data_IF_398754547229
#
_entry.id   IF_398754547229
#
_cell.length_a   1.000
_cell.length_b   1.000
_cell.length_c   1.000
_cell.angle_alpha   90.00
_cell.angle_beta   90.00
_cell.angle_gamma   90.00
#
_symmetry.space_group_name_H-M   'P 1'
#
loop_
_entity.id
_entity.type
_entity.pdbx_description
1 polymer ?
#
# COMPACT_ATOMS: atom_id res chain seq x y z
N UNK A 1 -8.19 4.52 18.79
CA UNK A 1 -7.86 5.25 17.78
C UNK A 1 -8.47 5.02 16.87
N UNK A 2 -8.84 5.89 15.84
CA UNK A 2 -9.60 5.83 14.56
C UNK A 2 -8.73 5.11 13.73
N UNK A 3 -9.71 4.16 12.73
CA UNK A 3 -9.13 3.61 11.62
C UNK A 3 -8.60 4.83 10.86
N UNK A 4 -7.80 4.57 10.20
CA UNK A 4 -7.34 5.66 9.13
C UNK A 4 -7.11 4.83 7.63
N UNK A 5 -7.38 5.22 6.60
CA UNK A 5 -7.37 4.99 5.28
C UNK A 5 -6.42 5.38 4.45
N UNK A 6 -5.55 4.50 3.91
CA UNK A 6 -4.71 4.98 3.22
C UNK A 6 -4.75 4.49 1.45
N UNK A 7 -4.75 5.54 0.39
CA UNK A 7 -5.15 4.62 -0.70
C UNK A 7 -3.31 5.04 -1.31
N UNK A 8 -3.18 3.96 -2.63
CA UNK A 8 -2.23 3.82 -3.23
C UNK A 8 -2.83 3.40 -4.85
N UNK A 9 -2.26 4.29 -5.86
CA UNK A 9 -2.56 4.48 -7.61
C UNK A 9 -1.66 4.21 -8.18
N UNK A 10 -1.64 2.83 -9.11
CA UNK A 10 -0.89 2.58 -10.36
C UNK A 10 -1.34 2.71 -11.93
N UNK A 11 -0.91 3.14 -12.59
CA UNK A 11 -1.25 3.32 -14.17
C UNK A 11 -0.44 2.97 -14.65
N UNK A 12 -0.97 2.26 -15.78
CA UNK A 12 -0.08 1.89 -17.16
C UNK A 12 0.62 0.11 -16.85
N UNK A 13 0.42 -0.16 -16.14
CA UNK A 13 1.06 -1.97 -16.09
C UNK A 13 -0.38 -2.20 -16.86
N UNK A 14 0.41 -3.55 -17.89
CA UNK A 14 -0.31 -4.54 -18.38
C UNK A 14 0.52 -5.49 -18.14
N UNK A 15 -0.45 -6.86 -17.44
CA UNK A 15 -2.01 -6.56 -17.10
C UNK A 15 -1.61 -5.72 -16.52
N UNK A 16 -3.18 -5.45 -15.54
CA UNK A 16 -3.41 -4.28 -14.09
C UNK A 16 -2.45 -5.13 -13.56
N UNK A 17 -1.47 -4.29 -11.93
CA UNK A 17 -0.34 -4.47 -11.12
C UNK A 17 -1.53 -5.09 -10.03
N UNK A 18 -0.66 -5.76 -9.10
CA UNK A 18 -1.23 -6.21 -8.17
C UNK A 18 -0.16 -5.33 -7.02
N UNK A 19 -1.24 -4.95 -6.31
CA UNK A 19 -0.95 -3.78 -5.06
C UNK A 19 -0.71 -4.44 -3.95
N UNK A 20 0.39 -4.48 -3.24
CA UNK A 20 0.40 -5.29 -1.90
C UNK A 20 1.16 -3.96 -0.53
N UNK A 21 0.60 -4.06 1.08
CA UNK A 21 0.92 -3.22 1.76
C UNK A 21 1.73 -3.86 2.69
N UNK A 22 3.03 -2.96 3.01
CA UNK A 22 3.84 -3.53 4.28
C UNK A 22 4.13 -2.90 5.15
N UNK A 23 4.18 -3.20 6.39
CA UNK A 23 4.39 -2.12 7.70
C UNK A 23 5.39 -2.60 8.43
N UNK A 24 6.56 -1.31 8.10
CA UNK A 24 8.06 -2.29 8.54
C UNK A 24 8.44 -3.81 7.99
N UNK A 25 8.14 -4.57 6.88
CA UNK A 25 8.42 -5.42 6.32
C UNK A 25 7.64 -6.63 6.68
N UNK A 26 6.32 -6.14 7.18
CA UNK A 26 4.90 -7.12 7.30
C UNK A 26 4.06 -6.39 6.32
N UNK A 27 3.96 -7.90 5.59
CA UNK A 27 2.34 -7.65 4.82
C UNK A 27 1.41 -7.69 5.68
N UNK A 28 0.32 -6.80 5.01
CA UNK A 28 -0.80 -5.82 5.48
C UNK A 28 -1.89 -6.50 4.52
N UNK A 29 -2.99 -7.52 5.08
CA UNK A 29 -4.03 -7.72 4.36
C UNK A 29 -4.92 -7.66 4.30
N UNK A 30 -5.59 -6.13 5.53
CA UNK A 30 -6.70 -5.50 5.12
C UNK A 30 -6.58 -4.01 4.04
N UNK A 31 -6.74 -4.37 3.01
CA UNK A 31 -6.88 -3.98 2.00
C UNK A 31 -7.53 -4.36 0.57
N UNK A 32 -8.65 -3.16 0.23
CA UNK A 32 -9.07 -3.74 -0.98
C UNK A 32 -8.92 -2.90 -2.17
N UNK A 33 -8.68 -3.83 -3.18
CA UNK A 33 -7.95 -3.38 -4.43
C UNK A 33 -9.62 -3.43 -5.19
N UNK A 34 -8.93 -2.41 -6.70
CA UNK A 34 -9.93 -2.12 -7.54
C UNK A 34 -9.11 -1.99 -8.83
N UNK A 35 -9.69 -2.55 -10.12
CA UNK A 35 -9.25 -2.16 -11.53
C UNK A 35 -10.20 -1.50 -12.12
N UNK A 36 -9.65 -0.31 -12.51
CA UNK A 36 -10.45 0.37 -13.28
C UNK A 36 -9.50 0.39 -15.06
N UNK A 37 -9.87 0.29 -15.77
CA UNK A 37 -9.33 0.62 -17.01
C UNK A 37 -7.50 0.05 -17.22
N UNK A 38 -6.98 0.98 -17.06
CA UNK A 38 -5.10 0.70 -16.99
C UNK A 38 -4.79 1.31 -15.33
N UNK A 39 -5.79 1.70 -14.27
CA UNK A 39 -5.75 2.49 -13.39
C UNK A 39 -5.73 0.86 -12.66
N UNK A 40 -5.25 0.84 -11.20
CA UNK A 40 -4.65 0.12 -10.14
C UNK A 40 -5.24 0.84 -8.46
N UNK A 41 -6.26 1.21 -8.37
CA UNK A 41 -6.16 1.87 -6.75
C UNK A 41 -6.50 0.34 -5.72
N UNK A 42 -5.68 0.56 -4.59
CA UNK A 42 -5.98 -0.06 -3.38
C UNK A 42 -6.02 1.04 -2.13
N UNK A 43 -7.02 0.50 -1.45
CA UNK A 43 -7.38 1.28 -0.13
C UNK A 43 -6.66 0.59 1.43
N UNK A 44 -5.48 0.22 1.91
CA UNK A 44 -5.71 -0.25 3.59
C UNK A 44 -6.16 0.98 4.34
N UNK A 45 -6.70 0.08 5.17
CA UNK A 45 -7.28 0.16 6.43
C UNK A 45 -6.57 0.07 7.61
N UNK A 46 -6.02 0.94 8.38
CA UNK A 46 -4.62 0.67 9.48
C UNK A 46 -5.17 1.25 10.68
N UNK A 47 -4.86 0.78 11.70
CA UNK A 47 -4.93 0.79 13.00
C UNK A 47 -4.11 1.22 13.92
N UNK A 48 -4.37 3.21 13.59
CA UNK A 48 -2.75 4.00 14.04
C UNK A 48 -2.38 3.70 15.42
N UNK A 49 -1.38 2.69 15.45
CA UNK A 49 -0.02 2.60 17.23
C UNK A 49 0.57 3.49 17.02
N UNK A 50 0.76 3.84 18.36
CA UNK A 50 2.17 4.62 18.52
C UNK A 50 3.67 4.27 18.25
N UNK A 51 3.40 2.62 18.24
CA UNK A 51 4.73 1.86 17.86
C UNK A 51 5.35 2.30 16.53
N UNK A 52 4.00 2.73 15.71
CA UNK A 52 3.94 2.39 14.57
C UNK A 52 4.81 4.08 13.68
N UNK A 53 4.89 5.01 14.94
CA UNK A 53 5.56 5.83 14.62
C UNK A 53 6.89 6.02 14.18
N UNK A 54 6.92 6.82 12.62
CA UNK A 54 8.01 6.41 11.67
C UNK A 54 8.36 5.02 11.22
N UNK A 55 7.43 4.24 11.21
CA UNK A 55 7.49 3.27 10.77
C UNK A 55 7.40 3.43 8.96
N UNK A 56 8.17 2.41 8.40
CA UNK A 56 7.78 2.55 6.10
C UNK A 56 6.43 1.63 6.28
N UNK A 57 5.67 2.56 5.97
CA UNK A 57 4.64 2.00 4.99
C UNK A 57 4.54 1.86 3.52
N UNK A 58 4.71 0.82 2.84
CA UNK A 58 5.07 0.38 1.89
C UNK A 58 4.16 -0.17 0.49
N UNK A 59 3.86 0.61 -0.04
CA UNK A 59 2.75 0.40 -1.14
C UNK A 59 3.81 -0.40 -2.26
N UNK A 60 3.50 -1.39 -2.57
CA UNK A 60 4.30 -2.34 -3.54
C UNK A 60 3.30 -2.81 -4.89
N UNK A 61 3.96 -2.13 -5.92
CA UNK A 61 2.86 -2.60 -7.41
C UNK A 61 3.53 -3.61 -8.05
N UNK A 62 3.06 -5.30 -8.57
CA UNK A 62 3.96 -5.88 -9.06
C UNK A 62 3.18 -6.00 -10.67
N UNK A 63 3.62 -6.24 -11.76
CA UNK A 63 2.87 -7.08 -12.53
C UNK A 63 3.13 -8.52 -13.25
N UNK A 64 2.20 -8.74 -13.04
CA UNK A 64 2.14 -10.52 -12.97
C UNK A 64 2.59 -11.52 -14.03
N UNK A 65 3.16 -10.69 -15.05
CA UNK A 65 4.02 -10.88 -16.14
C UNK A 65 5.23 -10.81 -16.32
N UNK A 66 5.79 -9.83 -15.72
CA UNK A 66 7.16 -9.28 -15.31
C UNK A 66 7.44 -9.68 -14.01
N UNK A 67 8.48 -11.09 -14.12
CA UNK A 67 9.18 -11.69 -13.27
C UNK A 67 10.02 -10.92 -12.42
N UNK A 68 9.33 -10.93 -11.42
CA UNK A 68 11.07 -10.57 -9.84
C UNK A 68 10.89 -8.76 -10.46
N UNK A 69 9.97 -8.20 -10.70
CA UNK A 69 9.60 -6.69 -11.25
C UNK A 69 8.77 -5.52 -10.30
N UNK A 70 8.89 -5.05 -9.48
CA UNK A 70 8.15 -4.41 -8.52
C UNK A 70 8.37 -2.82 -8.50
N UNK A 71 7.32 -2.11 -8.27
CA UNK A 71 7.47 -0.64 -7.88
C UNK A 71 7.38 -0.48 -6.74
N UNK A 72 7.62 0.12 -5.93
CA UNK A 72 8.02 0.82 -4.83
C UNK A 72 7.22 2.35 -3.97
N UNK A 73 6.10 2.48 -3.75
CA UNK A 73 6.00 4.31 -2.74
C UNK A 73 6.31 3.46 -1.02
N UNK A 74 7.11 4.40 -0.47
CA UNK A 74 7.25 4.42 0.45
C UNK A 74 7.00 5.70 1.35
N UNK A 75 6.02 5.35 2.42
CA UNK A 75 5.78 6.66 3.10
C UNK A 75 5.95 6.40 4.89
N UNK A 76 6.48 7.50 5.49
CA UNK A 76 6.85 7.29 7.22
C UNK A 76 5.97 7.86 7.57
N UNK A 77 5.19 7.12 8.26
CA UNK A 77 4.01 7.25 8.88
C UNK A 77 4.30 8.11 10.51
N UNK A 78 3.36 9.03 10.30
CA UNK A 78 3.70 10.53 11.61
C UNK A 78 2.30 9.95 12.25
N UNK A 79 2.83 9.38 13.47
CA UNK A 79 1.45 9.22 14.50
C UNK A 79 1.82 10.00 16.01
N UNK A 80 0.99 10.80 16.21
CA UNK A 80 1.09 11.58 17.52
C UNK A 80 0.04 11.47 18.68
N UNK A 81 0.45 11.31 19.61
CA UNK A 81 -0.97 11.69 20.84
C UNK A 81 -0.91 13.25 20.87
N UNK A 82 -2.10 13.82 20.36
CA UNK A 82 -2.83 15.40 21.01
C UNK A 82 -3.67 14.97 22.44
#
# INVERSE_FOLDING_TARGET
>A
GRVVEMSCETIGSRPSAKVTWWLNGTLLSDHIETVHDNVTSSVLRIHPKLQYHKSPLVCRAENPKLYHSHVENIRLLNITCR
#
